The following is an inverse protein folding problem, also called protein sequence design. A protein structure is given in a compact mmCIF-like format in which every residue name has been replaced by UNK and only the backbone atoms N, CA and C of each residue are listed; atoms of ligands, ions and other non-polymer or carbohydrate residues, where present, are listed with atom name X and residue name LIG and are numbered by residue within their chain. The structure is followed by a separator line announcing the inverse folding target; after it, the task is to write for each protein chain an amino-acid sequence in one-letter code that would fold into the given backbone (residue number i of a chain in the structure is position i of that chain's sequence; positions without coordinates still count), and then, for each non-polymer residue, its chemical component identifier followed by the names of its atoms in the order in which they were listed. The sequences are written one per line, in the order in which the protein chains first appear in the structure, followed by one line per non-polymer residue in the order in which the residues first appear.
data_IF_846111573266
#
_entry.id   IF_846111573266
#
_cell.length_a   1.000
_cell.length_b   1.000
_cell.length_c   1.000
_cell.angle_alpha   90.00
_cell.angle_beta   90.00
_cell.angle_gamma   90.00
#
_symmetry.space_group_name_H-M   'P 1'
#
loop_
_entity.id
_entity.type
_entity.pdbx_description
1 polymer ?
#
# COMPACT_ATOMS: atom_id res chain seq x y z
N UNK A 1 31.19 -13.54 7.13
CA UNK A 1 30.50 -12.82 6.87
C UNK A 1 28.68 -13.52 6.31
N UNK A 2 28.16 -14.59 6.56
CA UNK A 2 27.24 -15.20 6.48
C UNK A 2 26.67 -14.89 8.29
N UNK A 3 27.01 -14.67 9.27
CA UNK A 3 26.93 -13.98 10.64
C UNK A 3 26.36 -12.73 10.83
N UNK A 4 27.16 -11.74 9.74
CA UNK A 4 26.97 -10.54 9.82
C UNK A 4 25.54 -10.16 9.18
N UNK A 5 25.43 -10.70 8.24
CA UNK A 5 23.95 -10.43 7.51
C UNK A 5 22.88 -10.73 8.24
N UNK A 6 22.94 -12.01 8.62
CA UNK A 6 21.68 -12.42 9.55
C UNK A 6 21.41 -12.01 10.72
N UNK A 7 22.38 -11.17 11.62
CA UNK A 7 22.68 -10.51 12.70
C UNK A 7 21.51 -9.22 12.11
N UNK A 8 22.30 -8.71 11.19
CA UNK A 8 21.92 -7.04 10.38
C UNK A 8 20.23 -7.33 10.10
N UNK A 9 20.18 -8.49 9.68
CA UNK A 9 18.96 -8.62 9.28
C UNK A 9 17.55 -8.89 10.29
N UNK A 10 18.22 -9.77 11.59
CA UNK A 10 17.57 -9.85 12.63
C UNK A 10 17.22 -8.69 13.47
N UNK A 11 18.32 -7.41 13.79
CA UNK A 11 18.16 -6.16 14.14
C UNK A 11 17.32 -5.54 13.75
N UNK A 12 17.45 -5.39 12.21
CA UNK A 12 16.06 -4.90 11.28
C UNK A 12 14.60 -5.00 11.86
N UNK A 13 14.42 -6.59 11.50
CA UNK A 13 13.32 -7.04 11.87
C UNK A 13 12.74 -6.88 13.30
N UNK A 14 13.61 -7.04 14.10
CA UNK A 14 13.31 -7.06 15.47
C UNK A 14 12.91 -5.50 15.91
N UNK A 15 13.77 -4.33 15.73
CA UNK A 15 12.68 -2.66 16.01
C UNK A 15 11.79 -2.46 14.73
N UNK A 16 11.87 -3.73 13.33
CA UNK A 16 10.17 -3.06 12.64
C UNK A 16 8.94 -4.15 13.85
N UNK A 17 8.95 -5.01 14.13
CA UNK A 17 8.32 -5.61 15.54
C UNK A 17 8.04 -4.61 16.37
N UNK A 18 9.13 -4.28 17.23
CA UNK A 18 8.48 -3.24 18.30
C UNK A 18 7.81 -2.25 17.74
N UNK A 19 8.21 -1.43 16.84
CA UNK A 19 7.37 -0.24 16.28
C UNK A 19 6.25 -0.56 15.41
N UNK A 20 5.90 -1.98 15.15
CA UNK A 20 4.44 -1.64 14.40
C UNK A 20 3.41 -1.69 14.81
N UNK A 21 2.37 -1.15 13.90
CA UNK A 21 1.16 -0.88 14.66
C UNK A 21 0.04 -1.68 13.96
N UNK A 22 -0.92 -2.10 14.49
CA UNK A 22 -1.86 -2.66 13.84
C UNK A 22 -2.93 -1.29 13.42
N UNK A 23 -3.45 -1.64 11.89
CA UNK A 23 -3.95 -0.63 11.46
C UNK A 23 -5.53 -1.40 11.45
N UNK A 24 -6.59 -1.18 11.59
CA UNK A 24 -7.62 -1.53 11.41
C UNK A 24 -9.01 -0.59 10.45
N UNK A 25 -9.02 -0.75 9.32
CA UNK A 25 -9.85 0.24 8.59
C UNK A 25 -11.34 0.14 9.05
N UNK A 26 -11.81 1.48 9.13
CA UNK A 26 -12.96 1.11 9.85
C UNK A 26 -14.09 0.35 8.36
N UNK A 27 -15.06 -0.56 9.04
CA UNK A 27 -16.09 -0.83 8.43
C UNK A 27 -16.84 -0.03 7.27
N UNK A 28 -16.96 -0.36 6.34
CA UNK A 28 -18.06 0.65 5.45
C UNK A 28 -17.76 1.72 5.17
N UNK A 29 -15.74 1.88 5.24
CA UNK A 29 -15.78 3.51 5.26
C UNK A 29 -14.83 3.50 3.66
N UNK A 30 -15.48 4.35 3.10
CA UNK A 30 -15.29 4.45 1.19
C UNK A 30 -13.91 5.52 1.37
N UNK A 31 -13.15 5.82 2.62
CA UNK A 31 -12.07 6.69 2.52
C UNK A 31 -10.75 6.05 1.99
N UNK A 32 -10.10 5.72 1.27
CA UNK A 32 -8.85 5.26 0.90
C UNK A 32 -7.84 5.38 2.20
N UNK A 33 -7.09 4.37 2.83
CA UNK A 33 -6.34 4.87 4.13
C UNK A 33 -5.34 3.37 4.18
N UNK A 34 -4.24 3.65 4.74
CA UNK A 34 -3.63 2.27 5.01
C UNK A 34 -4.28 1.24 5.40
N UNK A 35 -3.78 -0.44 4.91
CA UNK A 35 -4.72 -1.32 5.27
C UNK A 35 -6.05 -1.52 3.83
N UNK A 36 -6.17 -0.54 3.59
CA UNK A 36 -7.24 -1.14 2.25
C UNK A 36 -6.87 -1.79 1.58
N UNK A 37 -7.77 -2.12 0.76
CA UNK A 37 -8.01 -2.69 -0.88
C UNK A 37 -8.50 -1.72 -1.34
N UNK A 38 -8.29 -1.10 -2.26
CA UNK A 38 -8.71 -0.70 -3.44
C UNK A 38 -9.36 -0.85 -4.89
N UNK A 39 -10.04 -0.59 -5.73
CA UNK A 39 -10.12 -0.89 -7.35
C UNK A 39 -9.85 0.08 -7.78
N UNK A 40 -9.22 0.37 -9.01
CA UNK A 40 -8.78 1.21 -10.22
C UNK A 40 -9.36 0.87 -11.28
N UNK A 41 -10.34 1.83 -11.92
CA UNK A 41 -10.62 2.00 -13.24
C UNK A 41 -9.63 2.92 -14.33
N UNK A 42 -9.38 2.60 -15.40
CA UNK A 42 -8.20 3.24 -16.08
C UNK A 42 -8.82 3.80 -16.90
N UNK A 43 -8.67 4.81 -17.94
CA UNK A 43 -9.89 5.03 -18.48
C UNK A 43 -9.81 4.32 -20.44
N UNK A 44 -8.98 3.24 -19.91
CA UNK A 44 -9.28 1.89 -21.26
C UNK A 44 -10.35 1.01 -20.47
N UNK A 45 -10.66 1.35 -19.43
CA UNK A 45 -12.02 0.25 -18.91
C UNK A 45 -11.34 -0.83 -18.13
N UNK A 46 -10.06 -1.17 -18.02
CA UNK A 46 -9.41 -1.76 -17.54
C UNK A 46 -9.25 -1.44 -16.01
N UNK A 47 -9.74 -2.47 -14.84
CA UNK A 47 -9.83 -2.93 -13.40
C UNK A 47 -8.14 -3.20 -13.28
N UNK A 48 -7.58 -2.79 -11.97
CA UNK A 48 -6.80 -3.45 -10.98
C UNK A 48 -7.17 -3.45 -9.17
N UNK A 49 -6.71 -4.26 -8.87
CA UNK A 49 -6.79 -4.18 -7.59
C UNK A 49 -5.47 -4.09 -6.94
N UNK A 50 -5.51 -3.41 -5.96
CA UNK A 50 -4.32 -3.27 -5.03
C UNK A 50 -4.66 -2.97 -3.78
N UNK A 51 -3.69 -3.58 -2.47
CA UNK A 51 -3.65 -3.50 -1.11
C UNK A 51 -2.40 -2.51 -0.38
N UNK A 52 -3.18 -1.30 -0.02
CA UNK A 52 -1.91 -0.83 0.73
C UNK A 52 -1.30 -1.10 2.00
N UNK A 53 0.03 -1.20 1.95
CA UNK A 53 0.38 -2.01 3.49
C UNK A 53 1.49 -1.56 3.53
N UNK A 54 2.75 -1.73 4.31
CA UNK A 54 3.92 -1.43 4.71
C UNK A 54 4.64 -1.61 3.72
N UNK A 55 6.02 -0.70 3.54
CA UNK A 55 6.62 -1.40 3.03
C UNK A 55 7.32 -2.48 2.99
N UNK A 56 7.25 -3.47 4.06
CA UNK A 56 8.28 -4.73 3.96
C UNK A 56 7.43 -5.70 4.01
N UNK A 57 5.74 -5.60 3.85
CA UNK A 57 4.69 -6.37 3.03
C UNK A 57 3.93 -5.87 1.23
N UNK A 58 5.03 -5.17 1.02
CA UNK A 58 5.03 -4.62 -0.29
C UNK A 58 5.60 -5.70 -1.22
N UNK A 59 4.14 -5.74 -2.15
CA UNK A 59 5.10 -7.39 -3.52
C UNK A 59 3.61 -6.99 -4.45
N UNK A 60 4.00 -6.16 -5.41
CA UNK A 60 3.22 -5.78 -6.50
C UNK A 60 2.73 -6.71 -7.87
N UNK A 61 3.83 -7.58 -7.46
CA UNK A 61 3.16 -9.00 -8.31
C UNK A 61 1.64 -9.90 -7.36
N UNK A 62 1.90 -9.28 -6.15
CA UNK A 62 0.69 -10.11 -5.09
C UNK A 62 -0.64 -8.91 -5.13
N UNK A 63 -0.08 -7.94 -5.75
CA UNK A 63 -1.36 -6.82 -5.29
C UNK A 63 -1.32 -5.82 -4.63
N UNK A 64 -0.42 -5.68 -3.61
CA UNK A 64 -0.10 -5.07 -2.69
C UNK A 64 1.21 -3.70 -3.08
N UNK A 65 0.99 -2.95 -2.62
CA UNK A 65 1.96 -1.35 -2.88
C UNK A 65 2.13 -1.17 -1.67
N UNK A 66 3.35 -0.12 -1.10
CA UNK A 66 3.62 0.34 -0.41
C UNK A 66 2.59 1.66 -0.41
N UNK A 67 2.33 1.84 1.20
CA UNK A 67 2.12 3.31 1.80
C UNK A 67 2.86 4.51 0.91
N UNK A 68 3.90 4.53 1.07
CA UNK A 68 4.78 5.56 0.82
C UNK A 68 5.31 5.31 -1.23
N UNK A 69 4.55 4.52 -1.69
CA UNK A 69 4.51 4.62 -3.15
C UNK A 69 3.32 5.92 -3.71
N UNK A 70 4.41 5.92 -5.02
CA UNK A 70 3.43 6.90 -5.89
C UNK A 70 1.70 7.31 -5.52
N UNK A 71 1.83 5.64 -6.04
CA UNK A 71 -0.07 5.24 -6.18
C UNK A 71 -0.51 5.57 -5.13
N UNK A 72 -0.04 4.98 -3.88
CA UNK A 72 -0.73 5.02 -2.34
C UNK A 72 -0.41 6.54 -1.91
N UNK A 73 0.23 7.44 -2.17
CA UNK A 73 0.12 8.86 -1.94
C UNK A 73 -0.91 9.16 -2.65
N UNK A 74 -0.91 8.89 -4.06
CA UNK A 74 -2.17 9.81 -5.25
C UNK A 74 -3.47 9.10 -4.22
N UNK A 75 -4.08 8.61 -4.63
CA UNK A 75 -4.88 7.63 -3.82
C UNK A 75 -5.60 7.98 -1.98
N UNK A 76 -4.32 8.24 -1.29
CA UNK A 76 -5.13 8.51 0.05
C UNK A 76 -6.20 10.00 0.47
N UNK A 77 -7.14 9.89 1.34
CA UNK A 77 -8.08 10.88 1.74
C UNK A 77 -9.46 11.08 0.06
N UNK A 78 -8.66 9.89 -1.27
CA UNK A 78 -9.78 9.77 -1.74
C UNK A 78 -11.02 9.19 -1.64
N UNK A 79 -12.35 9.05 -1.51
CA UNK A 79 -13.48 8.22 -1.82
C UNK A 79 -13.88 7.44 -2.93
N UNK A 80 -14.20 6.82 -3.06
CA UNK A 80 -14.76 5.90 -3.79
C UNK A 80 -15.37 6.79 -5.38
N UNK A 81 -15.43 6.37 -6.03
CA UNK A 81 -15.96 7.59 -7.59
C UNK A 81 -15.38 8.76 -7.59
N UNK A 82 -13.83 9.21 -6.86
CA UNK A 82 -13.12 10.44 -7.20
C UNK A 82 -12.08 9.83 -8.04
N UNK A 83 -11.64 10.95 -9.17
CA UNK A 83 -10.83 10.85 -10.13
C UNK A 83 -9.50 10.89 -9.11
N UNK A 84 -8.51 9.85 -9.44
CA UNK A 84 -7.27 10.40 -8.82
C UNK A 84 -5.71 10.13 -10.07
N UNK A 85 -4.94 10.89 -10.15
CA UNK A 85 -3.71 11.33 -10.90
C UNK A 85 -2.51 10.52 -10.51
N UNK A 86 -2.41 9.31 -10.95
CA UNK A 86 -1.59 8.37 -11.40
C UNK A 86 -0.15 8.13 -12.12
N UNK A 87 1.17 9.11 -12.06
CA UNK A 87 2.34 9.30 -13.00
C UNK A 87 1.54 9.64 -14.11
N UNK A 88 0.50 10.81 -14.16
CA UNK A 88 -0.12 11.44 -14.88
C UNK A 88 -1.32 10.73 -15.88
N UNK A 89 -1.65 9.58 -15.57
CA UNK A 89 -3.03 9.07 -16.09
C UNK A 89 -4.10 9.31 -14.70
N UNK A 90 -5.23 9.37 -15.67
CA UNK A 90 -6.26 9.32 -14.63
C UNK A 90 -7.03 7.93 -14.26
N UNK A 91 -7.47 7.67 -12.86
CA UNK A 91 -8.17 6.73 -12.67
C UNK A 91 -9.31 6.79 -11.79
N UNK A 92 -9.94 6.55 -12.06
CA UNK A 92 -11.74 5.97 -10.51
C UNK A 92 -11.53 5.20 -9.86
#
# INVERSE_FOLDING_TARGET
ERIALISRDLRYWTARRESAELSVPEPGSDLVRFGMGVTLEGDDGRKVHWRIVGEDEADPAKGTISHVSPMALALFGKKVGEIAVVNGRECE
#
